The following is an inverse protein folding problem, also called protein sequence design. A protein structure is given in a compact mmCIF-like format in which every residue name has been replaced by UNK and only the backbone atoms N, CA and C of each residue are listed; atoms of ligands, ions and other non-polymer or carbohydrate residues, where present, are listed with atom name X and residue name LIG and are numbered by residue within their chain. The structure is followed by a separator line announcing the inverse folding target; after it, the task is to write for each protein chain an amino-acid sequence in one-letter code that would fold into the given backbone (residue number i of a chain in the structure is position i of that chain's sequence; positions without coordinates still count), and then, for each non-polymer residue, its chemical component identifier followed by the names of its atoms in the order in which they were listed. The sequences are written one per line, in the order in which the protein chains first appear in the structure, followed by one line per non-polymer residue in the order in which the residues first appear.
data_IF_281811298963
#
_entry.id   IF_281811298963
#
_cell.length_a   1.000
_cell.length_b   1.000
_cell.length_c   1.000
_cell.angle_alpha   90.00
_cell.angle_beta   90.00
_cell.angle_gamma   90.00
#
_symmetry.space_group_name_H-M   'P 1'
#
loop_
_entity.id
_entity.type
_entity.pdbx_description
1 polymer ?
#
# COMPACT_ATOMS: atom_id res chain seq x y z
N UNK A 1 4.84 -21.18 -13.54
CA UNK A 1 5.40 -19.66 -12.42
C UNK A 1 4.62 -19.39 -11.86
N UNK A 2 4.97 -19.19 -10.32
CA UNK A 2 4.52 -18.08 -9.53
C UNK A 2 5.40 -16.46 -10.12
N UNK A 3 4.55 -15.80 -11.03
CA UNK A 3 5.22 -14.34 -10.62
C UNK A 3 4.52 -13.45 -10.00
N UNK A 4 5.04 -13.35 -8.66
CA UNK A 4 5.02 -12.44 -7.72
C UNK A 4 4.67 -10.98 -8.41
N UNK A 5 3.69 -10.43 -8.00
CA UNK A 5 3.12 -8.87 -8.16
C UNK A 5 3.59 -7.80 -6.86
N UNK A 6 3.86 -6.77 -7.20
CA UNK A 6 4.26 -5.76 -6.56
C UNK A 6 2.74 -4.68 -6.06
N UNK A 7 2.26 -5.27 -5.20
CA UNK A 7 0.73 -4.77 -4.57
C UNK A 7 1.14 -3.22 -4.24
N UNK A 8 1.95 -2.77 -3.60
CA UNK A 8 1.99 -1.54 -3.10
C UNK A 8 3.28 -0.62 -3.03
N UNK A 9 3.64 0.30 -3.21
CA UNK A 9 4.46 0.57 -3.50
C UNK A 9 5.58 0.78 -4.46
N UNK A 10 6.90 0.10 -4.27
CA UNK A 10 7.43 -0.20 -5.57
C UNK A 10 7.96 0.97 -6.31
N UNK A 11 8.10 2.15 -5.74
CA UNK A 11 8.21 3.49 -6.63
C UNK A 11 8.98 4.44 -5.90
N UNK A 12 10.28 3.68 -4.81
CA UNK A 12 11.05 4.09 -3.88
C UNK A 12 10.32 5.09 -2.90
N UNK A 13 10.74 5.09 -1.80
CA UNK A 13 10.92 5.97 -0.47
C UNK A 13 10.07 7.37 -0.67
N UNK A 14 9.03 7.79 -0.34
CA UNK A 14 8.50 9.21 -0.15
C UNK A 14 7.20 9.08 0.02
N UNK A 15 6.16 10.20 0.15
CA UNK A 15 4.86 11.03 0.52
C UNK A 15 3.87 10.72 -0.64
N UNK A 16 4.04 10.62 -1.58
CA UNK A 16 3.54 10.62 -3.08
C UNK A 16 2.51 8.91 -2.68
N UNK A 17 1.56 8.85 -3.40
CA UNK A 17 0.37 7.99 -3.46
C UNK A 17 0.79 6.84 -3.84
N UNK A 18 1.67 7.10 -5.05
CA UNK A 18 2.46 5.53 -5.36
C UNK A 18 3.64 5.26 -4.24
N UNK A 19 3.76 5.51 -3.39
CA UNK A 19 5.24 6.00 -2.90
C UNK A 19 4.55 5.66 -1.26
N UNK A 20 6.10 4.79 -0.14
CA UNK A 20 6.00 4.39 1.07
C UNK A 20 6.98 4.81 1.87
N UNK A 21 6.75 5.67 2.90
CA UNK A 21 7.84 6.04 3.77
C UNK A 21 7.76 5.25 4.95
N UNK A 22 8.97 4.51 5.32
CA UNK A 22 9.20 4.12 6.96
C UNK A 22 8.03 2.78 7.17
N UNK A 23 6.98 2.08 6.12
CA UNK A 23 5.55 1.66 6.74
C UNK A 23 6.07 0.34 8.15
N UNK A 24 5.01 0.40 9.06
CA UNK A 24 5.48 -0.23 10.50
C UNK A 24 4.73 -1.97 10.25
N UNK A 25 3.42 -1.91 9.62
CA UNK A 25 2.35 -2.64 10.00
C UNK A 25 1.59 -2.84 8.72
N UNK A 26 0.90 -3.87 8.49
CA UNK A 26 0.32 -3.88 7.43
C UNK A 26 -0.67 -5.09 7.84
N UNK A 27 -1.65 -5.11 7.49
CA UNK A 27 -2.73 -6.02 7.45
C UNK A 27 -3.79 -6.59 6.21
N UNK A 28 -4.40 -7.89 5.74
CA UNK A 28 -4.95 -7.82 4.31
C UNK A 28 -6.96 -7.41 4.97
N UNK A 29 -7.33 -6.77 4.53
CA UNK A 29 -8.60 -6.80 4.37
C UNK A 29 -9.57 -7.54 3.38
N UNK A 30 -9.80 -8.79 4.29
CA UNK A 30 -10.55 -9.44 3.21
C UNK A 30 -11.66 -9.12 2.19
N UNK A 31 -12.37 -8.27 3.30
CA UNK A 31 -13.92 -7.12 2.90
C UNK A 31 -13.79 -6.92 1.67
N UNK A 32 -12.63 -6.04 1.33
CA UNK A 32 -12.47 -5.23 0.00
C UNK A 32 -10.79 -5.45 -0.70
N UNK A 33 -10.45 -6.93 0.19
CA UNK A 33 -9.55 -7.48 -1.12
C UNK A 33 -8.20 -6.55 -1.36
N UNK A 34 -7.98 -5.59 0.05
CA UNK A 34 -6.80 -4.56 0.05
C UNK A 34 -6.04 -4.81 1.30
N UNK A 35 -4.65 -4.16 0.95
CA UNK A 35 -3.75 -3.82 2.03
C UNK A 35 -4.16 -2.81 3.19
N UNK A 36 -3.99 -3.01 3.62
CA UNK A 36 -4.37 -1.73 4.93
C UNK A 36 -2.60 -1.44 5.68
N UNK A 37 -2.12 -0.71 5.30
CA UNK A 37 -0.54 -0.25 6.14
C UNK A 37 -0.44 1.21 6.79
N UNK A 38 0.23 0.99 7.55
CA UNK A 38 0.95 1.78 8.32
C UNK A 38 2.09 2.77 7.80
N UNK A 39 2.00 3.78 7.03
CA UNK A 39 2.79 4.22 6.67
C UNK A 39 3.83 5.57 7.27
N UNK A 40 4.13 4.90 8.17
CA UNK A 40 4.23 5.91 9.70
C UNK A 40 5.43 6.96 9.45
N UNK A 41 6.31 6.69 8.64
CA UNK A 41 7.14 7.98 8.28
C UNK A 41 6.32 9.08 6.69
N UNK A 42 5.22 8.59 6.85
CA UNK A 42 4.07 9.52 6.48
C UNK A 42 3.04 10.71 7.20
N UNK A 43 2.88 9.51 8.14
CA UNK A 43 1.85 10.10 9.30
C UNK A 43 0.53 9.52 9.07
N UNK A 44 0.17 8.54 8.05
CA UNK A 44 -0.97 8.33 7.33
C UNK A 44 -0.97 6.92 7.30
N UNK A 45 -2.18 6.26 7.24
CA UNK A 45 -2.64 4.96 6.98
C UNK A 45 -3.73 4.79 5.66
N UNK A 46 -2.56 4.01 5.15
CA UNK A 46 -3.30 3.93 3.45
C UNK A 46 -4.24 2.47 3.14
N UNK A 47 -4.59 2.39 2.40
CA UNK A 47 -5.09 1.51 1.58
C UNK A 47 -4.93 1.43 -0.08
N UNK A 48 -4.31 0.07 -0.29
CA UNK A 48 -3.89 -0.74 -1.63
C UNK A 48 -4.83 -1.78 -2.30
N UNK A 49 -5.63 -1.99 -2.99
CA UNK A 49 -6.14 -2.68 -3.77
C UNK A 49 -5.08 -3.57 -4.30
N UNK A 50 -5.47 -5.29 -3.93
CA UNK A 50 -4.51 -6.17 -4.25
C UNK A 50 -5.07 -6.61 -5.83
N UNK A 51 -6.12 -5.86 -6.32
CA UNK A 51 -7.05 -6.34 -7.52
C UNK A 51 -5.72 -5.41 -9.00
N UNK A 52 -5.77 -5.93 -9.86
CA UNK A 52 -4.44 -5.35 -10.83
C UNK A 52 -4.75 -4.06 -11.10
N UNK A 53 -4.09 -3.31 -11.76
CA UNK A 53 -3.99 -2.30 -12.08
C UNK A 53 -3.91 -0.82 -10.95
N UNK A 54 -4.26 -1.33 -10.30
CA UNK A 54 -4.10 -0.26 -9.12
C UNK A 54 -2.43 0.17 -8.82
N UNK A 55 -2.28 1.63 -8.99
CA UNK A 55 -1.03 2.20 -9.04
C UNK A 55 -0.58 3.06 -7.70
N UNK A 56 -1.46 3.05 -7.07
CA UNK A 56 -1.95 4.31 -5.84
C UNK A 56 -2.57 4.11 -4.95
N UNK A 57 -1.70 4.21 -3.33
CA UNK A 57 -2.64 3.94 -2.17
C UNK A 57 -4.12 5.32 -2.28
N UNK A 58 -4.83 4.91 -1.38
CA UNK A 58 -5.81 5.41 -0.72
C UNK A 58 -5.34 5.90 0.57
N UNK A 59 -5.58 7.72 1.25
CA UNK A 59 -5.45 7.92 2.40
C UNK A 59 -6.64 7.57 3.21
N UNK A 60 -6.42 6.41 4.36
CA UNK A 60 -7.69 6.33 4.83
C UNK A 60 -7.93 7.55 6.40
N UNK A 61 -6.81 7.84 7.21
CA UNK A 61 -6.43 8.98 8.21
C UNK A 61 -5.17 9.02 7.62
#
# INVERSE_FOLDING_TARGET
TTNGQVVAGGKGQGNRLNQLNRPRGVLVDKATDSLIICDWGNQRVVRWSRRSGTTQGEILI
#
